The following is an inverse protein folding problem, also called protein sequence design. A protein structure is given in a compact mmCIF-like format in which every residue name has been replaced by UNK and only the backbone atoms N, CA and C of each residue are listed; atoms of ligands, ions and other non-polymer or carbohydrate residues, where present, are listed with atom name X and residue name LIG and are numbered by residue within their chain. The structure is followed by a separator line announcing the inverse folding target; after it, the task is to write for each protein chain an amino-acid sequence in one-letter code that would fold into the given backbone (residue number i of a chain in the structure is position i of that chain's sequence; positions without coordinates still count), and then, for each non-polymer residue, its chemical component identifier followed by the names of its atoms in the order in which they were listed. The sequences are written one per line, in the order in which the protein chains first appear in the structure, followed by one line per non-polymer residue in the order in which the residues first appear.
data_IF_139534930477
#
_entry.id   IF_139534930477
#
_cell.length_a   1.000
_cell.length_b   1.000
_cell.length_c   1.000
_cell.angle_alpha   90.00
_cell.angle_beta   90.00
_cell.angle_gamma   90.00
#
_symmetry.space_group_name_H-M   'P 1'
#
loop_
_entity.id
_entity.type
_entity.pdbx_description
1 polymer ?
#
# COMPACT_ATOMS: atom_id res chain seq x y z
N UNK A 1 -9.53 19.35 46.34
CA UNK A 1 -10.20 18.56 46.57
C UNK A 1 -10.30 16.92 45.99
N UNK A 2 -9.38 17.15 45.00
CA UNK A 2 -9.50 15.47 44.21
C UNK A 2 -8.48 14.37 44.63
N UNK A 3 -7.78 15.38 45.19
CA UNK A 3 -6.53 13.82 46.37
C UNK A 3 -6.82 12.97 46.95
N UNK A 4 -7.79 13.53 47.68
CA UNK A 4 -8.47 12.32 48.75
C UNK A 4 -9.30 10.95 47.86
N UNK A 5 -9.68 11.28 46.61
CA UNK A 5 -10.52 10.37 45.79
C UNK A 5 -9.36 9.10 45.26
N UNK A 6 -8.07 9.41 45.31
CA UNK A 6 -7.11 9.13 44.68
C UNK A 6 -7.04 7.61 45.50
N UNK A 7 -6.89 7.57 47.18
CA UNK A 7 -7.57 6.39 48.07
C UNK A 7 -8.39 5.30 47.61
N UNK A 8 -9.58 5.83 47.37
CA UNK A 8 -10.55 5.33 47.05
C UNK A 8 -10.89 4.80 45.86
N UNK A 9 -10.14 4.31 44.86
CA UNK A 9 -10.09 4.71 43.68
C UNK A 9 -9.76 4.86 42.45
N UNK A 10 -9.17 6.04 42.98
CA UNK A 10 -8.83 7.24 41.72
C UNK A 10 -7.61 6.50 40.70
N UNK A 11 -6.65 5.73 41.74
CA UNK A 11 -5.29 4.91 41.04
C UNK A 11 -5.74 4.16 39.88
N UNK A 12 -6.59 3.48 40.18
CA UNK A 12 -6.98 2.37 39.53
C UNK A 12 -7.59 3.26 37.99
N UNK A 13 -8.32 4.23 37.87
CA UNK A 13 -8.84 4.96 36.35
C UNK A 13 -7.41 5.63 35.87
N UNK A 14 -6.41 6.29 36.66
CA UNK A 14 -4.80 6.36 36.19
C UNK A 14 -4.31 5.67 35.81
N UNK A 15 -3.87 4.21 35.98
CA UNK A 15 -3.84 2.44 35.16
C UNK A 15 -4.33 2.81 34.62
N UNK A 16 -5.46 2.46 34.10
CA UNK A 16 -5.87 2.02 32.75
C UNK A 16 -5.89 3.94 31.65
N UNK A 17 -5.51 4.58 31.97
CA UNK A 17 -5.46 5.51 30.99
C UNK A 17 -4.31 5.82 30.92
N UNK A 18 -3.35 5.06 31.82
CA UNK A 18 -2.09 4.94 31.61
C UNK A 18 -1.47 3.83 30.18
N UNK A 19 -2.43 3.15 30.92
CA UNK A 19 -2.38 1.91 29.74
C UNK A 19 -2.87 2.21 28.38
N UNK A 20 -3.67 2.98 28.26
CA UNK A 20 -4.32 3.43 27.06
C UNK A 20 -3.40 4.37 26.55
N UNK A 21 -2.56 5.23 27.10
CA UNK A 21 -1.96 5.95 26.82
C UNK A 21 -0.31 5.40 26.42
N UNK A 22 -0.05 4.11 26.84
CA UNK A 22 1.43 3.44 26.35
C UNK A 22 1.10 2.66 24.77
N UNK A 23 -0.74 1.93 24.81
CA UNK A 23 -1.03 1.61 23.46
C UNK A 23 -1.15 2.48 21.93
N UNK A 24 -1.46 4.00 22.71
CA UNK A 24 -1.47 4.82 21.39
C UNK A 24 -0.16 5.24 21.33
N UNK A 25 0.75 5.72 22.13
CA UNK A 25 1.88 5.94 22.02
C UNK A 25 2.72 4.77 21.36
N UNK A 26 2.23 3.59 21.45
CA UNK A 26 3.37 2.50 20.46
C UNK A 26 2.77 2.56 19.65
N UNK A 27 1.65 2.71 19.26
CA UNK A 27 1.14 2.86 17.62
C UNK A 27 1.32 4.25 16.83
N UNK A 28 1.53 4.68 17.40
CA UNK A 28 2.11 6.23 17.16
C UNK A 28 3.78 6.23 16.48
N UNK A 29 4.44 5.77 17.74
CA UNK A 29 5.94 5.57 17.25
C UNK A 29 6.31 4.51 16.19
N UNK A 30 5.49 3.79 16.67
CA UNK A 30 5.92 2.50 15.62
C UNK A 30 5.84 2.94 14.11
N UNK A 31 4.37 3.46 14.09
CA UNK A 31 4.29 4.26 12.74
C UNK A 31 5.09 5.17 11.92
N UNK A 32 5.44 6.15 12.67
CA UNK A 32 6.56 6.52 13.14
C UNK A 32 7.88 6.49 12.46
N UNK A 33 8.60 5.19 12.96
CA UNK A 33 9.78 4.39 13.19
C UNK A 33 9.76 3.56 11.12
N UNK A 34 8.46 2.88 11.22
CA UNK A 34 7.99 2.33 9.48
C UNK A 34 7.88 3.18 8.82
N UNK A 35 7.50 4.66 8.52
CA UNK A 35 7.25 5.79 7.52
C UNK A 35 8.84 6.51 7.62
N UNK A 36 9.94 6.32 8.19
CA UNK A 36 11.07 6.79 8.19
C UNK A 36 11.66 5.92 6.86
N UNK A 37 11.57 4.99 7.12
CA UNK A 37 12.35 3.92 6.07
C UNK A 37 11.60 3.51 4.39
N UNK A 38 10.23 4.32 4.38
CA UNK A 38 9.75 4.85 2.96
C UNK A 38 10.67 5.74 2.30
N UNK A 39 10.92 5.32 1.24
CA UNK A 39 12.11 5.21 0.14
C UNK A 39 10.93 5.52 -0.93
N UNK A 40 10.78 7.39 -1.63
CA UNK A 40 10.25 7.51 -3.16
C UNK A 40 11.22 7.63 -4.27
N UNK A 41 11.09 7.21 -5.43
CA UNK A 41 11.34 7.71 -6.23
C UNK A 41 10.85 8.11 -7.63
N UNK A 42 11.44 9.06 -8.38
CA UNK A 42 10.41 9.71 -9.63
C UNK A 42 10.15 8.50 -10.25
N UNK A 43 8.88 8.91 -10.88
CA UNK A 43 8.39 7.69 -11.57
C UNK A 43 8.27 8.03 -13.04
N UNK A 44 9.03 9.19 -13.31
CA UNK A 44 9.58 9.38 -14.80
C UNK A 44 10.84 8.80 -15.21
N UNK A 45 11.42 8.39 -14.14
CA UNK A 45 13.25 7.57 -14.46
C UNK A 45 12.30 6.57 -14.61
N UNK A 46 11.35 5.92 -14.73
CA UNK A 46 11.20 4.47 -14.75
C UNK A 46 10.11 4.26 -15.84
N UNK A 47 9.50 5.22 -16.59
CA UNK A 47 8.59 5.36 -17.39
C UNK A 47 9.09 4.62 -18.66
N UNK A 48 9.99 4.41 -19.43
CA UNK A 48 10.95 3.80 -20.31
C UNK A 48 10.56 2.06 -19.95
N UNK A 49 11.05 2.19 -18.64
CA UNK A 49 11.06 0.58 -18.23
C UNK A 49 9.86 -0.26 -17.86
N UNK A 50 8.64 0.63 -17.36
CA UNK A 50 7.60 0.11 -17.33
C UNK A 50 6.95 -0.34 -18.95
N UNK A 51 7.33 1.01 -19.51
CA UNK A 51 6.66 0.35 -21.23
C UNK A 51 7.36 -0.81 -21.66
N UNK A 52 8.70 -0.91 -21.71
CA UNK A 52 9.51 -1.83 -22.14
C UNK A 52 8.64 -3.27 -21.68
N UNK A 53 9.01 -3.44 -20.38
CA UNK A 53 8.05 -4.41 -19.28
C UNK A 53 7.00 -5.14 -20.19
N UNK A 54 5.72 -3.60 -20.29
CA UNK A 54 4.36 -4.38 -20.84
C UNK A 54 4.83 -4.42 -21.92
N UNK A 55 5.55 -4.70 -22.84
CA UNK A 55 5.76 -5.05 -23.89
C UNK A 55 6.62 -6.14 -24.42
N UNK A 56 7.54 -6.62 -23.04
CA UNK A 56 7.93 -7.52 -23.35
C UNK A 56 7.63 -9.26 -23.00
N UNK A 57 7.65 -10.17 -24.37
CA UNK A 57 6.81 -10.94 -24.29
C UNK A 57 8.28 -11.92 -23.75
N UNK A 58 9.23 -12.24 -23.88
CA UNK A 58 10.01 -12.64 -22.51
C UNK A 58 9.67 -13.27 -21.32
N UNK A 59 8.61 -12.16 -20.47
CA UNK A 59 8.53 -12.61 -19.06
C UNK A 59 7.02 -12.50 -19.82
N UNK A 60 6.49 -13.86 -18.77
CA UNK A 60 5.09 -14.19 -18.89
C UNK A 60 4.22 -13.14 -18.26
N UNK A 61 2.66 -13.24 -18.51
CA UNK A 61 1.72 -12.13 -17.96
C UNK A 61 1.66 -12.69 -16.52
N UNK A 62 1.88 -11.62 -15.71
CA UNK A 62 1.47 -12.07 -14.52
C UNK A 62 -0.63 -11.48 -14.97
N UNK A 63 -0.81 -10.53 -14.95
CA UNK A 63 -2.20 -10.07 -15.18
C UNK A 63 -2.36 -9.27 -16.48
N UNK A 64 -3.68 -9.20 -16.83
CA UNK A 64 -4.20 -8.37 -17.64
C UNK A 64 -3.77 -6.68 -16.99
N UNK A 65 -4.03 -6.36 -15.48
CA UNK A 65 -4.48 -4.86 -15.30
C UNK A 65 -3.83 -5.29 -13.79
N UNK A 66 -2.81 -5.08 -13.15
CA UNK A 66 -1.98 -4.82 -12.12
C UNK A 66 -2.61 -3.88 -11.48
N UNK A 67 -2.97 -3.75 -10.00
CA UNK A 67 -3.52 -3.09 -9.45
C UNK A 67 -2.81 -2.43 -8.07
N UNK A 68 -2.04 -1.64 -8.01
CA UNK A 68 -1.07 -1.21 -6.53
C UNK A 68 -1.60 -0.20 -5.60
N UNK A 69 -1.64 -0.59 -4.45
CA UNK A 69 -2.19 0.32 -3.55
C UNK A 69 -1.15 1.62 -2.76
N UNK A 70 -1.07 2.65 -3.42
CA UNK A 70 0.05 3.13 -3.27
C UNK A 70 -0.28 4.43 -1.85
N UNK A 71 1.07 4.83 -1.28
CA UNK A 71 0.66 5.93 -0.40
C UNK A 71 1.61 7.58 -0.69
N UNK A 72 2.24 7.77 -1.68
CA UNK A 72 2.65 8.94 -2.32
C UNK A 72 1.81 9.63 -2.69
N UNK A 73 1.27 10.70 -1.78
CA UNK A 73 0.80 11.94 -2.20
C UNK A 73 1.30 12.35 -3.36
N UNK A 74 2.71 12.83 -3.55
CA UNK A 74 3.32 13.62 -4.56
C UNK A 74 3.00 12.63 -5.67
N UNK A 75 2.10 13.39 -6.87
CA UNK A 75 2.29 12.84 -8.52
C UNK A 75 2.98 12.59 -9.15
N UNK A 76 4.08 12.99 -8.90
CA UNK A 76 5.61 12.95 -9.66
C UNK A 76 6.43 11.61 -9.00
N UNK A 77 6.00 11.14 -7.58
CA UNK A 77 6.89 9.89 -7.03
C UNK A 77 6.03 8.34 -6.71
N UNK A 78 6.33 7.43 -6.96
CA UNK A 78 6.28 6.64 -6.49
C UNK A 78 7.28 5.65 -5.68
N UNK A 79 6.25 4.81 -4.82
CA UNK A 79 7.17 4.07 -3.95
C UNK A 79 8.20 3.14 -3.94
N UNK A 80 9.15 2.82 -3.61
CA UNK A 80 10.44 2.02 -4.18
C UNK A 80 10.26 0.84 -3.96
N UNK A 81 8.97 0.29 -2.89
CA UNK A 81 8.59 -1.06 -2.98
C UNK A 81 7.87 -1.27 -3.84
N UNK A 82 7.60 -0.72 -4.59
CA UNK A 82 6.40 -1.07 -5.74
C UNK A 82 7.17 -1.04 -6.77
N UNK A 83 8.13 -0.70 -7.32
CA UNK A 83 9.12 -0.69 -7.92
C UNK A 83 9.70 -1.69 -7.91
N UNK A 84 10.23 -1.98 -6.57
CA UNK A 84 10.83 -3.35 -6.22
C UNK A 84 9.97 -4.81 -6.70
N UNK A 85 8.39 -4.54 -6.35
CA UNK A 85 7.39 -5.58 -6.14
C UNK A 85 7.46 -5.66 -8.29
N UNK A 86 7.57 -4.74 -9.06
CA UNK A 86 7.23 -4.96 -10.53
C UNK A 86 8.38 -5.90 -11.40
N UNK A 87 9.35 -4.85 -10.76
CA UNK A 87 11.03 -5.30 -11.41
C UNK A 87 11.81 -6.11 -10.45
N UNK A 88 11.91 -6.15 -9.49
CA UNK A 88 13.42 -7.04 -8.79
C UNK A 88 12.56 -8.35 -7.85
N UNK A 89 11.59 -8.37 -7.65
CA UNK A 89 10.94 -9.71 -6.87
C UNK A 89 10.90 -10.40 -7.48
N UNK A 90 10.09 -10.21 -8.73
CA UNK A 90 9.92 -11.35 -9.87
C UNK A 90 8.87 -10.29 -10.55
N UNK A 91 9.64 -10.10 -11.72
CA UNK A 91 9.04 -9.03 -13.19
C UNK A 91 7.89 -9.58 -13.32
N UNK A 92 6.80 -8.57 -13.42
CA UNK A 92 5.56 -8.52 -13.56
C UNK A 92 5.25 -8.00 -14.50
N UNK A 93 5.03 -8.64 -15.81
CA UNK A 93 4.39 -7.88 -17.19
C UNK A 93 3.02 -8.11 -17.15
N UNK A 94 1.88 -6.84 -17.13
CA UNK A 94 0.98 -6.62 -17.21
C UNK A 94 0.64 -5.89 -18.23
N UNK A 95 -0.91 -5.71 -19.27
CA UNK A 95 -1.07 -4.36 -20.27
C UNK A 95 -1.08 -3.00 -19.52
N UNK A 96 -1.86 -3.57 -18.23
CA UNK A 96 -1.82 -1.94 -17.61
C UNK A 96 -1.37 -2.48 -16.28
N UNK A 97 -0.77 -1.07 -16.00
CA UNK A 97 -0.58 -1.01 -14.08
C UNK A 97 -1.35 0.43 -13.60
N UNK A 98 -2.14 -0.15 -12.70
CA UNK A 98 -3.13 1.06 -11.82
C UNK A 98 -1.96 1.34 -10.44
N UNK A 99 -1.98 2.44 -10.21
CA UNK A 99 -1.49 3.46 -9.17
C UNK A 99 -2.68 3.77 -8.10
N UNK A 100 -3.17 3.35 -7.23
CA UNK A 100 -4.21 3.63 -6.68
C UNK A 100 -3.84 4.28 -5.54
N UNK A 101 -4.07 5.64 -5.33
CA UNK A 101 -3.92 6.28 -3.90
C UNK A 101 -5.12 6.62 -3.16
N UNK A 102 -5.35 6.35 -1.58
CA UNK A 102 -6.57 6.61 -1.01
C UNK A 102 -5.70 7.95 -0.04
N UNK A 103 -6.37 9.11 -0.33
CA UNK A 103 -6.76 9.88 0.47
C UNK A 103 -7.55 10.42 1.13
N UNK A 104 -7.37 10.66 2.62
CA UNK A 104 -8.33 10.99 3.60
C UNK A 104 -8.83 11.86 3.91
N UNK A 105 -9.89 12.98 3.70
CA UNK A 105 -9.99 14.44 3.63
C UNK A 105 -10.90 14.46 4.70
N UNK A 106 -10.82 15.41 5.18
CA UNK A 106 -11.30 16.42 6.35
C UNK A 106 -13.11 16.28 6.57
N UNK A 107 -13.76 16.82 5.42
CA UNK A 107 -14.69 16.58 4.72
C UNK A 107 -15.39 14.98 5.15
N UNK A 108 -16.63 15.09 5.99
CA UNK A 108 -17.18 13.75 6.29
C UNK A 108 -17.65 13.36 5.17
N UNK A 109 -17.91 13.48 4.34
CA UNK A 109 -19.31 12.52 3.32
C UNK A 109 -18.31 13.01 1.99
N UNK A 110 -16.91 13.48 1.43
CA UNK A 110 -16.70 13.84 0.40
C UNK A 110 -16.55 12.13 -0.12
N UNK A 111 -16.55 12.05 -1.25
CA UNK A 111 -16.24 11.24 -2.31
C UNK A 111 -16.50 11.57 -3.63
N UNK A 112 -14.72 11.82 -3.73
CA UNK A 112 -14.30 11.96 -5.39
C UNK A 112 -13.05 11.30 -5.89
N UNK A 113 -12.42 11.09 -6.99
CA UNK A 113 -11.68 10.40 -7.60
C UNK A 113 -11.28 11.28 -8.84
N UNK A 114 -10.21 11.33 -8.74
CA UNK A 114 -9.26 12.15 -10.24
C UNK A 114 -8.56 10.95 -11.05
N UNK A 115 -8.14 10.98 -12.28
CA UNK A 115 -7.79 9.80 -13.32
C UNK A 115 -6.92 10.47 -13.67
N UNK A 116 -5.38 9.83 -13.86
CA UNK A 116 -4.48 10.10 -14.36
C UNK A 116 -3.61 9.48 -15.65
N UNK A 117 -3.82 9.45 -16.74
CA UNK A 117 -2.93 8.76 -17.81
C UNK A 117 -1.49 9.17 -17.69
N UNK A 118 -0.47 8.52 -16.55
CA UNK A 118 0.63 8.72 -16.82
C UNK A 118 1.30 8.21 -18.36
N UNK A 119 1.32 7.26 -18.50
CA UNK A 119 1.51 6.85 -20.04
C UNK A 119 0.24 5.74 -20.41
N UNK A 120 -0.27 6.78 -22.04
CA UNK A 120 -1.99 6.40 -22.13
C UNK A 120 -2.30 4.60 -22.53
N UNK A 121 -3.06 4.31 -21.66
CA UNK A 121 -3.51 2.85 -21.93
C UNK A 121 -1.97 1.45 -20.41
N UNK A 122 -1.02 2.30 -20.60
CA UNK A 122 -0.22 1.31 -19.99
C UNK A 122 0.39 1.22 -18.09
N UNK A 123 0.00 2.60 -17.70
CA UNK A 123 -0.28 3.52 -16.53
C UNK A 123 -0.72 4.64 -16.47
N UNK A 124 -1.77 3.99 -14.98
CA UNK A 124 -2.34 4.98 -14.99
C UNK A 124 -2.80 5.06 -13.62
N UNK A 125 -2.66 6.46 -12.90
CA UNK A 125 -3.00 6.96 -11.38
C UNK A 125 -4.27 7.05 -11.33
N UNK A 126 -4.95 6.71 -9.91
CA UNK A 126 -6.59 6.68 -9.67
C UNK A 126 -6.24 7.17 -8.32
N UNK A 127 -6.50 8.39 -7.91
CA UNK A 127 -6.59 9.16 -7.02
C UNK A 127 -7.48 9.27 -6.11
N UNK A 128 -7.95 8.79 -5.04
CA UNK A 128 -10.12 8.38 -4.36
C UNK A 128 -9.99 9.83 -3.53
N UNK A 129 -10.35 10.35 -3.12
CA UNK A 129 -10.71 11.57 -2.16
C UNK A 129 -11.76 10.77 -1.32
N UNK A 130 -11.38 10.37 -0.13
CA UNK A 130 -12.43 9.73 1.09
C UNK A 130 -12.60 10.17 2.01
N UNK A 131 -14.19 10.90 2.61
CA UNK A 131 -14.32 11.55 3.35
C UNK A 131 -14.45 10.48 5.32
N UNK A 132 -13.98 10.96 6.27
CA UNK A 132 -13.67 10.16 7.06
C UNK A 132 -14.86 9.01 8.09
N UNK A 133 -16.31 9.82 7.14
CA UNK A 133 -17.33 8.81 7.43
C UNK A 133 -17.83 7.83 6.16
N UNK A 134 -16.75 8.00 5.31
CA UNK A 134 -17.35 7.12 4.06
C UNK A 134 -16.41 5.58 4.34
N UNK A 135 -17.09 4.56 4.28
CA UNK A 135 -16.41 3.34 4.50
C UNK A 135 -15.83 3.23 2.82
N UNK A 136 -14.18 2.69 3.30
CA UNK A 136 -13.30 2.51 2.35
C UNK A 136 -13.81 1.52 1.50
N UNK A 137 -14.10 0.99 1.03
CA UNK A 137 -14.64 -0.21 -0.08
C UNK A 137 -14.06 -0.18 -1.37
N UNK A 138 -12.82 0.05 -1.24
CA UNK A 138 -11.95 0.57 -1.96
C UNK A 138 -12.12 -0.69 -3.56
N UNK A 139 -12.33 -1.75 -3.43
CA UNK A 139 -12.95 -2.70 -4.52
C UNK A 139 -14.38 -2.27 -5.77
N UNK A 140 -15.06 -1.75 -4.81
CA UNK A 140 -16.23 -1.63 -4.99
C UNK A 140 -16.23 -0.05 -5.87
N UNK A 141 -15.54 0.97 -5.18
CA UNK A 141 -15.19 2.59 -6.00
C UNK A 141 -14.14 2.65 -7.34
N UNK A 142 -12.92 1.04 -7.02
CA UNK A 142 -12.26 1.00 -8.21
C UNK A 142 -12.80 0.69 -9.29
N UNK A 143 -13.93 -0.32 -8.92
CA UNK A 143 -14.70 -0.96 -10.15
C UNK A 143 -15.86 0.38 -11.02
N UNK A 144 -16.24 1.08 -10.21
CA UNK A 144 -16.89 2.54 -9.98
C UNK A 144 -16.74 3.36 -11.33
N UNK A 145 -14.98 3.67 -10.82
CA UNK A 145 -13.83 4.55 -11.68
C UNK A 145 -14.12 4.07 -12.90
N UNK A 146 -13.62 2.97 -13.14
CA UNK A 146 -13.41 1.78 -14.33
C UNK A 146 -14.69 1.73 -15.22
N UNK A 147 -15.42 1.52 -14.93
CA UNK A 147 -16.92 1.73 -15.48
C UNK A 147 -16.79 2.88 -16.33
N UNK A 148 -16.84 4.12 -15.26
CA UNK A 148 -17.01 5.35 -15.85
C UNK A 148 -15.91 5.93 -16.51
N UNK A 149 -14.48 5.23 -17.02
CA UNK A 149 -13.64 5.64 -17.45
C UNK A 149 -13.83 5.00 -19.04
N UNK A 150 -14.39 3.58 -18.60
CA UNK A 150 -15.24 2.57 -20.13
C UNK A 150 -16.34 3.50 -21.02
N UNK A 151 -16.59 4.06 -20.31
CA UNK A 151 -18.33 4.72 -20.96
C UNK A 151 -17.85 5.86 -21.68
N UNK A 152 -16.30 6.46 -20.61
CA UNK A 152 -16.23 7.91 -21.27
C UNK A 152 -15.39 7.27 -22.82
N UNK A 153 -14.98 6.14 -22.69
CA UNK A 153 -13.98 5.97 -23.89
C UNK A 153 -12.76 6.32 -23.34
N UNK A 154 -12.32 6.55 -22.25
CA UNK A 154 -10.84 6.85 -21.91
C UNK A 154 -9.80 5.17 -21.67
N UNK A 155 -10.60 4.27 -21.57
CA UNK A 155 -10.02 2.98 -20.79
C UNK A 155 -10.82 1.62 -21.74
N UNK A 156 -10.09 0.47 -21.90
CA UNK A 156 -10.66 -0.41 -23.14
C UNK A 156 -10.52 -2.10 -22.19
N UNK A 157 -11.42 -2.63 -21.55
CA UNK A 157 -10.88 -3.26 -20.38
C UNK A 157 -11.13 -4.77 -21.40
N UNK A 158 -9.74 -4.81 -22.28
CA UNK A 158 -9.91 -5.98 -23.14
C UNK A 158 -8.72 -6.82 -22.56
N UNK A 159 -9.25 -8.10 -22.53
CA UNK A 159 -8.29 -9.44 -22.04
C UNK A 159 -7.07 -9.49 -22.71
N UNK A 160 -5.82 -9.27 -22.41
CA UNK A 160 -4.27 -9.83 -22.73
C UNK A 160 -4.58 -11.20 -23.42
N UNK A 161 -5.47 -12.13 -23.08
CA UNK A 161 -5.75 -13.27 -23.23
C UNK A 161 -6.60 -13.42 -24.96
N UNK A 162 -5.66 -13.82 -26.45
CA UNK A 162 -6.43 -13.81 -27.33
C UNK A 162 -7.91 -14.84 -27.03
N UNK A 163 -7.93 -15.61 -26.51
CA UNK A 163 -9.62 -16.48 -26.51
C UNK A 163 -10.57 -16.15 -25.60
N UNK A 164 -9.86 -15.02 -24.82
CA UNK A 164 -10.66 -14.61 -23.67
C UNK A 164 -11.74 -13.33 -24.46
N UNK A 165 -10.27 -12.59 -25.00
CA UNK A 165 -11.10 -11.63 -25.90
C UNK A 165 -11.66 -11.76 -26.89
N UNK A 166 -11.47 -12.62 -27.90
CA UNK A 166 -12.59 -12.98 -28.84
C UNK A 166 -13.81 -13.16 -28.67
N UNK A 167 -14.02 -13.87 -27.16
CA UNK A 167 -15.44 -14.01 -26.80
C UNK A 167 -16.17 -12.69 -25.70
N UNK A 168 -15.56 -11.81 -26.16
CA UNK A 168 -15.88 -10.40 -25.17
C UNK A 168 -15.76 -10.24 -23.64
N UNK A 169 -14.90 -11.28 -23.22
CA UNK A 169 -14.11 -11.43 -21.66
C UNK A 169 -13.15 -9.81 -21.45
N UNK A 170 -13.42 -9.25 -20.08
CA UNK A 170 -13.20 -8.27 -20.05
C UNK A 170 -11.69 -9.02 -19.37
N UNK A 171 -10.37 -7.91 -19.58
CA UNK A 171 -9.20 -8.71 -18.76
C UNK A 171 -9.55 -8.64 -17.20
N UNK A 172 -8.83 -9.14 -16.82
CA UNK A 172 -9.04 -9.72 -14.94
C UNK A 172 -8.23 -8.29 -14.49
N UNK A 173 -8.44 -7.48 -13.23
CA UNK A 173 -7.84 -7.12 -12.09
C UNK A 173 -7.49 -7.66 -11.00
N UNK A 174 -5.71 -7.77 -10.82
CA UNK A 174 -5.47 -7.81 -9.45
C UNK A 174 -4.99 -6.62 -8.29
N UNK A 175 -5.16 -6.92 -7.54
CA UNK A 175 -4.97 -5.98 -6.30
C UNK A 175 -3.55 -6.61 -5.96
N UNK A 176 -2.66 -5.97 -5.48
CA UNK A 176 -1.59 -5.93 -4.98
C UNK A 176 -1.17 -5.26 -4.07
N UNK A 177 -1.34 -5.74 -2.88
CA UNK A 177 -1.11 -4.97 -1.74
C UNK A 177 0.62 -5.46 -0.94
N UNK A 178 1.35 -4.50 -0.93
CA UNK A 178 2.52 -4.78 -0.50
C UNK A 178 3.04 -4.62 0.83
N UNK A 179 3.19 -5.70 1.76
CA UNK A 179 3.34 -5.45 3.11
C UNK A 179 5.05 -5.07 3.67
N UNK A 180 5.29 -4.10 4.50
CA UNK A 180 6.59 -4.06 4.80
C UNK A 180 7.20 -5.39 5.86
N UNK A 181 7.87 -5.96 5.49
CA UNK A 181 8.82 -6.65 6.30
C UNK A 181 10.13 -6.32 7.16
N UNK A 182 9.96 -5.99 8.64
CA UNK A 182 11.25 -5.69 9.12
C UNK A 182 11.94 -6.67 9.60
N UNK A 183 12.82 -6.84 8.55
CA UNK A 183 14.08 -7.91 8.73
C UNK A 183 14.91 -7.27 10.20
N UNK A 184 14.87 -8.26 10.78
CA UNK A 184 15.22 -8.71 12.49
C UNK A 184 16.70 -8.05 12.77
N UNK A 185 17.77 -7.64 11.45
CA UNK A 185 19.10 -7.53 11.63
C UNK A 185 19.68 -6.22 12.07
N UNK A 186 18.55 -5.26 11.47
CA UNK A 186 18.82 -3.88 11.73
C UNK A 186 19.09 -3.85 13.37
N UNK A 187 19.92 -3.08 14.05
CA UNK A 187 20.27 -2.03 15.49
C UNK A 187 19.49 -1.30 15.03
N UNK A 188 18.17 -1.49 15.65
CA UNK A 188 17.83 -0.71 16.49
C UNK A 188 17.95 -0.15 17.99
N UNK A 189 17.31 0.66 17.95
CA UNK A 189 17.61 1.10 19.40
C UNK A 189 16.93 0.31 19.74
N UNK A 190 17.84 -0.06 21.77
CA UNK A 190 16.55 -0.57 22.74
C UNK A 190 15.37 -0.32 22.47
N UNK A 191 15.09 1.05 22.46
CA UNK A 191 13.50 1.99 22.90
C UNK A 191 12.89 1.89 21.51
N UNK A 192 13.23 1.69 20.38
CA UNK A 192 12.62 1.44 19.23
C UNK A 192 12.23 -0.04 18.80
N UNK A 193 12.82 -1.26 19.46
CA UNK A 193 13.06 -2.32 19.75
C UNK A 193 11.64 -2.77 20.82
N UNK A 194 11.66 -2.31 21.91
CA UNK A 194 10.68 -2.13 22.62
C UNK A 194 9.40 -1.43 22.32
N UNK A 195 9.07 -0.56 21.18
CA UNK A 195 7.96 -0.37 21.27
C UNK A 195 7.38 -0.72 19.79
N UNK A 196 8.25 -1.55 18.90
CA UNK A 196 8.47 -2.67 18.15
C UNK A 196 7.30 -3.85 18.80
N UNK A 197 8.40 -4.29 19.88
CA UNK A 197 7.58 -5.38 20.46
C UNK A 197 5.57 -4.83 20.83
N UNK A 198 5.97 -3.97 21.44
CA UNK A 198 4.66 -3.69 22.17
C UNK A 198 3.59 -3.78 21.28
N UNK A 199 4.10 -2.73 20.39
CA UNK A 199 2.94 -2.74 18.70
C UNK A 199 2.67 -3.84 18.35
N UNK A 200 3.88 -4.85 18.31
CA UNK A 200 3.37 -6.85 17.86
C UNK A 200 2.51 -7.12 18.71
N UNK A 201 2.71 -6.52 19.85
CA UNK A 201 1.57 -7.60 20.53
C UNK A 201 0.23 -7.30 20.24
N UNK A 202 -0.37 -5.48 20.22
CA UNK A 202 -1.77 -4.88 20.34
C UNK A 202 -1.66 -5.38 18.82
N UNK A 203 -1.31 -5.42 17.96
CA UNK A 203 -1.31 -5.38 16.42
C UNK A 203 -2.30 -6.47 15.72
N UNK A 204 -2.00 -7.84 16.37
CA UNK A 204 -2.56 -9.03 16.88
C UNK A 204 -4.04 -8.97 16.85
N UNK A 205 -4.60 -8.00 17.35
CA UNK A 205 -6.19 -7.49 17.56
C UNK A 205 -6.48 -6.56 16.54
N UNK A 206 -5.66 -5.76 15.83
CA UNK A 206 -6.19 -5.14 14.23
C UNK A 206 -6.46 -6.26 13.43
N UNK A 207 -7.47 -4.81 12.61
CA UNK A 207 -7.42 -5.68 11.02
C UNK A 207 -6.40 -5.41 10.44
N UNK A 208 -6.44 -6.69 9.65
CA UNK A 208 -5.84 -6.77 8.32
C UNK A 208 -5.89 -5.68 7.41
N UNK A 209 -4.72 -5.23 6.50
CA UNK A 209 -5.15 -4.20 5.93
C UNK A 209 -6.32 -4.15 4.32
N UNK A 210 -6.22 -5.52 4.48
CA UNK A 210 -7.31 -5.99 3.39
C UNK A 210 -8.59 -6.28 3.47
N UNK A 211 -8.70 -6.16 5.20
CA UNK A 211 -9.89 -6.22 5.67
C UNK A 211 -10.30 -4.61 5.82
N UNK A 212 -9.59 -4.19 6.34
CA UNK A 212 -9.63 -2.59 6.45
C UNK A 212 -10.13 -1.57 5.36
N UNK A 213 -9.52 -1.85 4.15
CA UNK A 213 -9.68 -1.70 3.04
C UNK A 213 -10.67 -2.42 1.68
N UNK A 214 -11.42 -3.37 2.69
CA UNK A 214 -12.64 -4.41 1.98
C UNK A 214 -12.18 -4.33 0.09
N UNK A 215 -10.95 -5.17 0.44
CA UNK A 215 -10.92 -6.35 -0.73
C UNK A 215 -10.97 -6.95 -1.00
N UNK A 216 -11.45 -7.69 -2.37
CA UNK A 216 -11.76 -9.15 -2.51
C UNK A 216 -10.47 -9.92 -2.24
N UNK A 217 -10.76 -10.95 -1.40
CA UNK A 217 -9.27 -11.80 -0.91
C UNK A 217 -9.14 -12.79 -2.14
N UNK A 218 -10.11 -12.67 -3.09
CA UNK A 218 -9.80 -13.74 -4.01
C UNK A 218 -9.13 -13.23 -5.23
N UNK A 219 -9.23 -11.75 -5.41
CA UNK A 219 -8.10 -10.99 -6.65
C UNK A 219 -7.11 -10.30 -5.91
N UNK A 220 -6.75 -10.37 -4.38
CA UNK A 220 -5.84 -9.68 -3.90
C UNK A 220 -4.63 -10.77 -3.52
N UNK A 221 -3.37 -10.27 -3.92
CA UNK A 221 -2.44 -10.67 -3.67
C UNK A 221 -1.68 -10.11 -2.65
N UNK A 222 -1.35 -10.35 -1.72
CA UNK A 222 -0.18 -9.81 -0.67
C UNK A 222 1.27 -9.96 -0.60
N UNK A 223 1.81 -9.44 -1.03
CA UNK A 223 3.18 -8.97 -1.38
C UNK A 223 4.24 -8.75 -0.45
N UNK A 224 5.10 -9.70 0.44
CA UNK A 224 6.06 -9.18 1.47
C UNK A 224 6.87 -8.41 1.10
N UNK A 225 7.39 -7.53 0.87
CA UNK A 225 9.28 -7.00 0.89
C UNK A 225 9.53 -6.40 1.84
N UNK A 226 10.98 -6.73 1.65
CA UNK A 226 12.11 -6.07 2.62
C UNK A 226 12.28 -4.79 2.46
N UNK A 227 12.10 -4.15 4.46
CA UNK A 227 12.79 -2.74 4.26
C UNK A 227 14.27 -2.84 4.13
N UNK A 228 14.09 -2.21 3.04
CA UNK A 228 15.70 -2.15 2.17
C UNK A 228 16.32 -1.09 3.10
N UNK A 229 17.26 -0.85 4.22
CA UNK A 229 18.08 0.47 4.94
C UNK A 229 19.30 0.17 4.19
N UNK A 230 19.61 1.50 3.56
CA UNK A 230 20.94 1.47 3.00
C UNK A 230 21.91 2.04 3.98
N UNK A 231 22.38 0.63 4.85
CA UNK A 231 23.52 0.56 5.79
C UNK A 231 24.61 -0.17 5.25
N UNK A 232 25.71 0.18 5.33
CA UNK A 232 26.87 -0.36 5.08
C UNK A 232 26.97 -1.23 5.72
N UNK A 233 27.30 -3.03 5.52
CA UNK A 233 27.43 -4.24 5.85
C UNK A 233 28.19 -4.03 7.06
N UNK A 234 28.32 -3.98 8.20
CA UNK A 234 29.55 -3.86 9.40
C UNK A 234 30.68 -5.37 8.74
N UNK A 235 30.45 -6.40 8.15
CA UNK A 235 31.30 -7.28 7.41
C UNK A 235 30.96 -6.97 5.77
N UNK A 236 32.61 -6.50 5.36
CA UNK A 236 32.36 -6.86 4.30
C UNK A 236 33.36 -8.34 3.72
N UNK A 237 32.31 -9.26 2.91
CA UNK A 237 32.30 -10.57 2.14
C UNK A 237 33.42 -9.99 1.50
N UNK A 238 35.38 -10.89 1.50
CA UNK A 238 35.95 -10.55 0.98
C UNK A 238 36.19 -12.18 -0.18
N UNK A 239 36.02 -11.93 -1.78
CA UNK A 239 36.36 -13.11 -2.11
C UNK A 239 37.75 -13.50 -2.18
N UNK A 240 37.83 -14.89 -1.69
CA UNK A 240 38.89 -15.68 -1.87
C UNK A 240 39.68 -15.61 -2.95
#
# INVERSE_FOLDING_TARGET
ANLHKFKYGGWFTLLLASLYFLVMMSWYFARKIRNRHISFSKIADYLPLIKDLSEDRSVPMAATNLVYIIKANNREEIESKVLYSIFQKQPKRAKTYWLVHIDRVDDPVRFEYEVEQIIPGILIRLDFHIGFKVEPKINLYFREAVEDMVKAGEFIPESSYLSLRNHGYPGEFQFILIERIMIRDYKLSNWDSFIIALNKLTSKISLSDIKALQLDSTNTSVEKVPIIIDQALPVRISRI
#
